data_IF_546607760348
#
_entry.id   IF_546607760348
#
_cell.length_a   1.000
_cell.length_b   1.000
_cell.length_c   1.000
_cell.angle_alpha   90.00
_cell.angle_beta   90.00
_cell.angle_gamma   90.00
#
_symmetry.space_group_name_H-M   'P 1'
#
loop_
_entity.id
_entity.type
_entity.pdbx_description
1 polymer ?
#
# COMPACT_ATOMS: atom_id res chain seq x y z
N UNK A 1 49.06 9.26 -50.87
CA UNK A 1 48.04 10.63 -50.24
C UNK A 1 47.17 9.38 -49.79
N UNK A 2 46.78 9.67 -48.65
CA UNK A 2 45.66 8.76 -47.81
C UNK A 2 44.19 8.66 -47.89
N UNK A 3 44.01 7.62 -48.71
CA UNK A 3 42.22 7.82 -48.80
C UNK A 3 41.89 7.16 -47.53
N UNK A 4 41.97 7.53 -46.62
CA UNK A 4 41.05 7.68 -44.86
C UNK A 4 39.56 7.19 -45.36
N UNK A 5 40.03 6.14 -43.93
CA UNK A 5 39.19 5.73 -42.69
C UNK A 5 37.57 5.80 -42.91
N UNK A 6 36.63 5.84 -43.81
CA UNK A 6 35.21 6.18 -42.96
C UNK A 6 34.12 4.74 -43.10
N UNK A 7 34.30 3.94 -42.93
CA UNK A 7 33.17 2.79 -42.94
C UNK A 7 32.98 1.84 -41.63
N UNK A 8 33.77 2.65 -40.71
CA UNK A 8 33.90 1.65 -39.16
C UNK A 8 33.27 2.70 -38.40
N UNK A 9 32.35 3.47 -38.23
CA UNK A 9 31.37 4.43 -37.19
C UNK A 9 29.94 3.39 -36.93
N UNK A 10 29.44 3.22 -38.10
CA UNK A 10 27.44 2.86 -37.96
C UNK A 10 27.50 1.43 -37.66
N UNK A 11 28.28 0.67 -37.97
CA UNK A 11 27.54 -0.74 -37.03
C UNK A 11 28.57 -0.79 -35.53
N UNK A 12 28.84 0.07 -35.39
CA UNK A 12 28.80 -0.19 -33.68
C UNK A 12 28.00 0.39 -33.01
N UNK A 13 27.53 1.56 -33.18
CA UNK A 13 26.39 2.46 -32.29
C UNK A 13 25.08 1.33 -32.48
N UNK A 14 24.88 0.57 -33.45
CA UNK A 14 23.54 -0.12 -33.98
C UNK A 14 23.39 -1.13 -32.64
N UNK A 15 24.56 -2.02 -32.49
CA UNK A 15 24.98 -3.02 -31.23
C UNK A 15 24.74 -2.02 -29.77
N UNK A 16 25.26 -1.04 -29.71
CA UNK A 16 25.23 -0.33 -28.39
C UNK A 16 23.88 -0.42 -27.66
N UNK A 17 23.12 0.21 -28.62
CA UNK A 17 21.50 0.92 -28.85
C UNK A 17 20.50 -0.30 -28.61
N UNK A 18 20.77 -1.65 -28.47
CA UNK A 18 20.12 -2.53 -28.11
C UNK A 18 20.01 -3.11 -26.85
N UNK A 19 21.27 -2.79 -25.96
CA UNK A 19 21.81 -2.86 -24.85
C UNK A 19 21.46 -2.09 -23.35
N UNK A 20 21.16 -0.89 -23.83
CA UNK A 20 20.66 0.21 -22.38
C UNK A 20 19.29 0.44 -22.52
N UNK A 21 18.22 -0.34 -23.24
CA UNK A 21 17.00 -0.53 -22.71
C UNK A 21 16.68 -2.00 -22.13
N UNK A 22 17.30 -1.87 -21.24
CA UNK A 22 16.96 -2.88 -20.34
C UNK A 22 15.92 -2.23 -19.21
N UNK A 23 14.71 -2.12 -20.07
CA UNK A 23 13.73 -1.45 -19.84
C UNK A 23 13.04 -1.85 -18.22
N UNK A 24 13.58 -1.14 -17.22
CA UNK A 24 13.07 -1.63 -15.38
C UNK A 24 11.35 -1.21 -15.54
N UNK A 25 10.72 -1.53 -16.78
CA UNK A 25 9.30 -1.18 -16.21
C UNK A 25 8.89 -2.13 -16.51
N UNK A 26 9.15 -3.79 -16.35
CA UNK A 26 8.72 -4.62 -15.52
C UNK A 26 8.62 -4.46 -14.15
N UNK A 27 7.60 -3.32 -13.70
CA UNK A 27 7.03 -3.82 -12.10
C UNK A 27 6.61 -4.85 -12.14
N UNK A 28 7.32 -6.51 -11.59
CA UNK A 28 6.51 -7.38 -12.01
C UNK A 28 4.90 -7.46 -11.23
N UNK A 29 4.43 -7.55 -11.82
CA UNK A 29 2.46 -7.40 -11.87
C UNK A 29 2.77 -8.52 -10.86
N UNK A 30 2.72 -8.56 -9.50
CA UNK A 30 2.07 -9.51 -8.69
C UNK A 30 0.79 -9.82 -8.86
N UNK A 31 0.14 -10.93 -8.76
CA UNK A 31 -0.98 -11.00 -8.55
C UNK A 31 -1.49 -10.62 -7.30
N UNK A 32 -2.84 -10.13 -6.66
CA UNK A 32 -3.25 -10.21 -5.74
C UNK A 32 -3.30 -11.11 -4.89
N UNK A 33 -3.28 -12.66 -5.13
CA UNK A 33 -3.48 -13.28 -4.34
C UNK A 33 -1.81 -13.62 -3.83
N UNK A 34 -0.73 -13.29 -4.76
CA UNK A 34 0.70 -13.27 -4.35
C UNK A 34 0.90 -12.10 -3.36
N UNK A 35 -0.17 -11.03 -3.35
CA UNK A 35 0.36 -9.82 -2.23
C UNK A 35 -0.07 -10.43 -1.00
N UNK A 36 -1.58 -10.91 -1.26
CA UNK A 36 -2.09 -11.61 0.21
C UNK A 36 -1.70 -12.52 0.70
N UNK A 37 -0.72 -13.49 -0.06
CA UNK A 37 0.16 -14.59 0.71
C UNK A 37 1.37 -14.19 1.62
N UNK A 38 2.05 -13.06 0.59
CA UNK A 38 2.91 -12.40 1.19
C UNK A 38 2.71 -11.98 2.27
N UNK A 39 1.47 -10.94 2.66
CA UNK A 39 1.07 -10.43 3.79
C UNK A 39 1.08 -10.96 4.70
N UNK A 40 0.21 -12.19 4.74
CA UNK A 40 -0.38 -13.16 5.67
C UNK A 40 1.00 -14.11 6.01
N UNK A 41 1.79 -14.12 5.50
CA UNK A 41 3.31 -14.31 5.64
C UNK A 41 4.14 -13.74 6.74
N UNK A 42 4.12 -11.76 6.43
CA UNK A 42 4.49 -10.79 7.28
C UNK A 42 3.87 -11.09 9.09
N UNK A 43 2.70 -11.24 8.70
CA UNK A 43 1.97 -11.32 9.60
C UNK A 43 2.09 -12.22 10.69
N UNK A 44 2.19 -13.50 10.08
CA UNK A 44 2.86 -14.87 10.74
C UNK A 44 4.27 -14.64 11.60
N UNK A 45 5.31 -13.77 10.53
CA UNK A 45 6.83 -13.96 11.24
C UNK A 45 6.63 -12.66 12.20
N UNK A 46 5.64 -11.40 12.13
CA UNK A 46 6.13 -10.47 13.26
C UNK A 46 5.03 -9.73 13.07
N UNK A 47 3.87 -10.29 14.03
CA UNK A 47 2.57 -9.26 14.69
C UNK A 47 2.50 -8.45 15.25
N UNK A 48 3.76 -9.01 16.69
CA UNK A 48 4.13 -7.71 17.91
C UNK A 48 4.92 -6.35 17.42
N UNK A 49 4.18 -5.55 18.09
CA UNK A 49 4.85 -4.16 17.82
C UNK A 49 4.55 -3.30 19.31
N UNK A 50 5.38 -2.87 19.32
CA UNK A 50 6.16 -2.10 20.44
C UNK A 50 5.29 -1.23 21.06
N UNK A 51 5.16 -0.24 20.12
CA UNK A 51 4.51 1.40 19.96
C UNK A 51 3.43 1.09 19.04
N UNK A 52 2.43 2.21 18.88
CA UNK A 52 1.73 3.09 18.00
C UNK A 52 2.20 4.70 17.93
N UNK A 53 3.09 4.87 18.16
CA UNK A 53 3.47 6.35 18.45
C UNK A 53 4.18 6.54 16.71
N UNK A 54 3.57 8.16 17.09
CA UNK A 54 4.12 8.51 15.15
C UNK A 54 2.90 7.63 14.04
N UNK A 55 2.15 7.23 14.60
CA UNK A 55 1.04 7.22 13.80
C UNK A 55 0.53 8.36 12.69
N UNK A 56 0.39 8.20 10.90
CA UNK A 56 -0.34 9.60 10.54
C UNK A 56 -1.88 9.53 10.73
N UNK A 57 -2.58 8.56 10.83
CA UNK A 57 -3.81 8.43 10.64
C UNK A 57 -4.52 7.60 12.49
N UNK A 58 -5.32 8.10 12.84
CA UNK A 58 -6.33 6.91 13.81
C UNK A 58 -7.67 7.07 13.55
N UNK A 59 -7.74 5.88 13.09
CA UNK A 59 -9.04 5.47 12.60
C UNK A 59 -9.87 4.64 13.93
N UNK A 60 -10.74 5.54 14.02
CA UNK A 60 -11.71 5.27 15.20
C UNK A 60 -13.22 4.78 14.21
N UNK A 61 -13.40 3.27 14.78
CA UNK A 61 -14.59 2.30 14.01
C UNK A 61 -15.56 2.94 14.64
N UNK A 62 -17.10 2.80 14.35
CA UNK A 62 -18.40 2.80 15.08
C UNK A 62 -18.83 2.04 15.77
N UNK A 63 -17.96 0.58 15.89
CA UNK A 63 -17.71 -0.51 17.09
C UNK A 63 -17.92 -0.48 18.42
N UNK A 64 -17.56 1.17 19.14
CA UNK A 64 -16.74 1.58 19.96
C UNK A 64 -15.83 0.44 20.67
N UNK A 65 -15.20 -0.38 19.73
CA UNK A 65 -13.53 -1.16 20.01
C UNK A 65 -12.94 -1.00 19.21
N UNK A 66 -13.08 -0.78 18.15
CA UNK A 66 -12.01 -0.65 17.09
C UNK A 66 -11.20 0.34 16.78
N UNK A 67 -9.89 0.28 16.98
CA UNK A 67 -9.41 1.30 16.37
C UNK A 67 -7.87 0.76 15.50
N UNK A 68 -7.95 1.10 14.64
CA UNK A 68 -6.85 1.18 13.42
C UNK A 68 -5.70 2.44 13.64
N UNK A 69 -4.47 2.14 13.74
CA UNK A 69 -3.21 3.32 13.29
C UNK A 69 -2.82 2.95 12.37
N UNK A 70 -3.19 4.16 11.31
CA UNK A 70 -2.12 3.91 9.89
C UNK A 70 -0.61 4.60 10.20
N UNK A 71 0.15 3.46 9.87
CA UNK A 71 1.46 4.50 10.68
C UNK A 71 2.37 4.72 8.89
N UNK A 72 3.95 5.67 9.46
CA UNK A 72 3.92 5.93 8.03
C UNK A 72 4.46 5.18 6.68
N UNK A 73 4.73 4.09 7.61
CA UNK A 73 5.29 2.78 6.74
C UNK A 73 4.59 1.93 5.98
N UNK A 74 2.97 2.30 6.41
CA UNK A 74 1.91 1.57 5.64
C UNK A 74 1.50 0.59 6.38
N UNK A 75 2.10 0.24 7.20
CA UNK A 75 1.41 -0.56 8.22
C UNK A 75 0.17 -0.06 9.05
N UNK A 76 -0.99 -0.88 8.93
CA UNK A 76 -2.23 -0.80 10.20
C UNK A 76 -1.69 -1.77 11.77
N UNK A 77 -1.83 -0.83 12.75
CA UNK A 77 -1.40 -1.63 13.80
C UNK A 77 -2.63 -1.35 14.68
N UNK A 78 -3.44 -2.18 15.38
CA UNK A 78 -4.55 -2.32 16.20
C UNK A 78 -4.00 -2.55 17.38
N UNK A 79 -4.67 -2.19 18.78
CA UNK A 79 -4.62 -2.34 19.83
C UNK A 79 -5.63 -3.38 20.52
N UNK A 80 -4.91 -4.44 20.85
CA UNK A 80 -5.95 -5.45 21.40
C UNK A 80 -6.54 -5.11 22.71
N UNK A 81 -7.98 -5.98 23.77
CA UNK A 81 -8.08 -5.80 24.36
C UNK A 81 -7.04 -5.84 25.87
N UNK A 82 -5.88 -6.45 25.83
CA UNK A 82 -5.00 -6.59 27.05
C UNK A 82 -3.90 -5.31 26.20
N UNK A 83 -4.31 -4.39 25.62
CA UNK A 83 -3.41 -3.57 25.33
C UNK A 83 -2.14 -3.99 24.41
N UNK A 84 -1.97 -5.14 23.95
CA UNK A 84 -0.83 -5.74 23.15
C UNK A 84 -1.17 -4.91 21.51
N UNK A 85 -0.28 -4.27 20.72
CA UNK A 85 -0.29 -3.72 19.49
C UNK A 85 -0.12 -4.84 18.74
N UNK A 86 -0.72 -5.02 17.45
CA UNK A 86 -0.28 -6.14 16.43
C UNK A 86 -0.48 -5.29 15.32
N UNK A 87 0.48 -6.22 14.06
CA UNK A 87 0.10 -5.71 12.94
C UNK A 87 -1.04 -6.35 12.81
N UNK A 88 -1.84 -5.81 11.98
CA UNK A 88 -2.77 -6.47 11.39
C UNK A 88 -3.36 -6.28 9.65
N UNK A 89 -2.90 -5.19 9.25
CA UNK A 89 -2.72 -4.92 7.69
C UNK A 89 -2.01 -3.86 7.13
N UNK A 90 -1.68 -3.81 5.80
CA UNK A 90 -1.52 -2.81 5.26
C UNK A 90 -2.90 -1.27 4.68
N UNK A 91 -1.97 -0.40 4.51
CA UNK A 91 -2.81 1.09 3.66
C UNK A 91 -2.30 0.37 2.41
N UNK A 92 -3.49 0.52 1.57
CA UNK A 92 -2.90 0.41 -0.20
C UNK A 92 -3.19 1.91 -0.68
N UNK A 93 -3.09 2.29 -2.15
CA UNK A 93 -3.84 2.65 -3.15
C UNK A 93 -4.88 2.50 -3.53
N UNK A 94 -5.89 3.54 -3.61
CA UNK A 94 -7.19 3.61 -4.24
C UNK A 94 -7.50 2.62 -5.59
N UNK A 95 -8.54 2.15 -5.47
CA UNK A 95 -9.09 1.57 -7.12
C UNK A 95 -8.70 2.09 -8.39
N UNK A 96 -8.28 2.00 -9.14
CA UNK A 96 -7.79 2.48 -10.32
C UNK A 96 -9.31 3.00 -10.84
N UNK A 97 -9.51 5.00 -11.02
CA UNK A 97 -10.68 5.44 -11.66
C UNK A 97 -11.28 5.98 -10.30
N UNK A 98 -11.12 5.56 -9.25
CA UNK A 98 -11.67 6.10 -7.71
C UNK A 98 -10.58 6.76 -6.79
N UNK A 99 -9.24 7.39 -7.41
CA UNK A 99 -8.86 8.26 -6.63
C UNK A 99 -9.27 9.59 -5.99
N UNK A 100 -10.51 10.22 -6.79
CA UNK A 100 -10.66 11.04 -6.75
C UNK A 100 -11.97 10.79 -5.79
N UNK A 101 -12.54 9.92 -5.43
CA UNK A 101 -13.32 9.42 -4.08
C UNK A 101 -12.45 9.10 -2.93
N UNK A 102 -11.39 8.57 -2.99
CA UNK A 102 -10.84 7.67 -1.84
C UNK A 102 -9.58 8.37 -2.25
N UNK A 103 -8.95 8.79 -0.44
CA UNK A 103 -7.65 9.23 -0.46
C UNK A 103 -6.36 7.55 -0.12
N UNK A 104 -7.29 6.40 0.24
CA UNK A 104 -6.68 5.27 0.57
C UNK A 104 -7.12 4.46 1.06
N UNK A 105 -6.81 3.21 1.24
CA UNK A 105 -7.73 1.66 1.17
C UNK A 105 -6.74 1.60 2.61
N UNK A 106 -7.40 0.78 3.84
CA UNK A 106 -6.95 -0.09 4.39
C UNK A 106 -7.46 -1.54 4.04
N UNK A 107 -6.45 -2.03 4.37
CA UNK A 107 -6.75 -3.88 3.92
C UNK A 107 -5.94 -4.71 5.38
N UNK A 108 -7.13 -4.93 5.91
CA UNK A 108 -6.84 -6.16 7.19
C UNK A 108 -6.26 -7.37 6.45
N UNK A 109 -5.66 -8.08 7.33
CA UNK A 109 -4.70 -9.48 6.74
C UNK A 109 -5.92 -10.51 7.59
N UNK A 110 -7.01 -10.75 6.93
CA UNK A 110 -7.43 -11.60 7.67
C UNK A 110 -8.13 -12.60 6.77
N UNK A 111 -8.45 -13.80 7.25
CA UNK A 111 -9.59 -14.89 6.14
C UNK A 111 -11.02 -14.85 6.24
N UNK A 112 -11.73 -14.48 5.38
CA UNK A 112 -11.48 -13.62 4.10
C UNK A 112 -11.08 -12.11 4.82
N UNK A 113 -10.12 -11.62 3.32
CA UNK A 113 -9.35 -10.55 3.47
C UNK A 113 -10.71 -8.98 3.61
N UNK A 114 -10.01 -8.27 5.26
CA UNK A 114 -11.80 -7.54 4.98
C UNK A 114 -11.07 -6.12 4.27
N UNK A 115 -11.01 -5.28 3.60
CA UNK A 115 -11.28 -3.70 3.25
C UNK A 115 -11.72 -2.47 3.87
N UNK A 116 -10.88 -1.36 3.97
CA UNK A 116 -12.09 -0.19 4.64
C UNK A 116 -11.70 0.76 3.35
N UNK A 117 -12.63 1.79 2.72
CA UNK A 117 -12.09 2.42 1.85
C UNK A 117 -11.86 4.37 2.82
N UNK A 118 -10.77 5.05 2.94
CA UNK A 118 -10.97 6.06 3.22
C UNK A 118 -11.23 7.24 2.48
N UNK A 119 -11.94 8.03 2.49
CA UNK A 119 -12.68 9.27 1.66
C UNK A 119 -11.75 10.36 1.70
N UNK A 120 -11.99 11.47 1.06
CA UNK A 120 -10.90 12.81 1.90
C UNK A 120 -11.64 13.67 2.86
N UNK A 121 -12.51 13.12 3.21
CA UNK A 121 -12.71 14.01 4.60
C UNK A 121 -12.75 13.08 5.76
N UNK A 122 -12.02 11.74 5.79
CA UNK A 122 -11.59 10.93 7.08
C UNK A 122 -12.74 10.11 7.02
N UNK A 123 -13.83 9.59 6.44
CA UNK A 123 -14.85 8.60 7.00
C UNK A 123 -14.61 7.62 6.28
N UNK A 124 -14.63 6.33 6.53
CA UNK A 124 -14.05 5.13 6.62
C UNK A 124 -15.50 4.40 6.15
N UNK A 125 -15.25 3.79 4.90
CA UNK A 125 -16.41 2.98 4.44
C UNK A 125 -16.19 1.49 4.47
N UNK A 126 -17.23 0.75 5.09
CA UNK A 126 -17.18 -0.73 4.48
C UNK A 126 -17.28 -1.12 3.22
N UNK A 127 -16.45 -2.10 2.77
CA UNK A 127 -15.61 -2.55 1.67
C UNK A 127 -17.22 -2.95 0.95
N UNK A 128 -17.90 -3.29 1.15
CA UNK A 128 -18.96 -4.96 0.94
C UNK A 128 -19.53 -3.26 -0.85
N UNK A 129 -19.39 -3.99 -1.74
CA UNK A 129 -19.41 -3.19 -2.77
C UNK A 129 -21.08 -3.17 -3.15
N UNK A 130 -21.67 -2.15 -3.59
CA UNK A 130 -21.28 -0.96 -3.36
C UNK A 130 -21.22 -0.73 -2.04
N UNK A 131 -20.14 0.62 -1.91
CA UNK A 131 -20.16 1.03 -0.30
C UNK A 131 -21.70 1.53 0.20
N UNK A 132 -21.71 0.90 1.44
CA UNK A 132 -23.37 1.64 1.49
C UNK A 132 -23.23 2.14 2.46
N UNK A 133 -21.89 2.46 3.75
CA UNK A 133 -22.51 2.48 5.04
C UNK A 133 -20.33 3.08 5.41
N UNK A 134 -20.90 4.71 6.13
CA UNK A 134 -19.64 4.95 7.01
C UNK A 134 -19.76 4.08 8.52
N UNK A 135 -18.40 3.61 8.59
CA UNK A 135 -18.48 2.81 9.70
C UNK A 135 -17.16 3.16 10.79
N UNK A 136 -16.98 4.16 10.85
CA UNK A 136 -16.04 4.85 11.20
C UNK A 136 -15.20 6.63 10.68
N UNK A 137 -14.91 7.29 11.48
CA UNK A 137 -13.89 8.50 11.12
C UNK A 137 -12.00 8.38 11.70
N UNK A 138 -11.66 9.11 10.72
CA UNK A 138 -9.76 9.19 11.18
C UNK A 138 -9.72 10.30 11.25
N UNK A 139 -8.48 10.89 12.28
CA UNK A 139 -8.03 12.00 13.15
C UNK A 139 -7.16 11.58 12.43
N UNK A 140 -6.18 13.10 12.59
CA UNK A 140 -4.74 13.05 11.58
C UNK A 140 -4.46 13.53 13.35
N UNK A 141 -2.64 13.05 13.05
CA UNK A 141 -1.80 13.06 14.07
C UNK A 141 -1.14 14.62 14.18
N UNK A 142 -1.44 15.61 12.87
CA UNK A 142 -0.87 16.24 12.95
C UNK A 142 -1.66 17.81 13.37
N UNK A 143 -3.31 17.31 14.20
CA UNK A 143 -4.30 17.40 14.67
C UNK A 143 -4.25 18.38 16.24
N UNK A 144 -2.93 18.02 16.70
CA UNK A 144 -2.36 18.43 18.55
C UNK A 144 -1.19 19.47 18.41
#
# INVERSE_FOLDING_TARGET
MVFIKRLTPCIIIFVASAFIFGNPAFAQYRSADQIQAERLKMLAESSERTTTDGWLYKCNMYDDVTVYYVMPNDEILQTDANGKIRLVGFKDRPPLGREKEFSYMISIVTEPPVTYAVDRYGHVWQRKYPYQEIVGQTVDNTSK
#
